data_IF_342174394887
#
_entry.id   IF_342174394887
#
_cell.length_a   1.000
_cell.length_b   1.000
_cell.length_c   1.000
_cell.angle_alpha   90.00
_cell.angle_beta   90.00
_cell.angle_gamma   90.00
#
_symmetry.space_group_name_H-M   'P 1'
#
loop_
_entity.id
_entity.type
_entity.pdbx_description
1 polymer ?
#
# COMPACT_ATOMS: atom_id res chain seq x y z
N UNK A 1 1.44 19.01 -22.73
CA UNK A 1 1.67 19.30 -21.71
C UNK A 1 1.92 18.55 -20.73
N UNK A 2 3.26 18.43 -19.99
CA UNK A 2 3.62 17.20 -19.12
C UNK A 2 3.12 17.51 -17.90
N UNK A 3 3.28 15.99 -17.38
CA UNK A 3 2.55 15.76 -16.10
C UNK A 3 4.15 15.78 -15.41
N UNK A 4 3.98 16.06 -13.79
CA UNK A 4 5.27 15.84 -13.23
C UNK A 4 4.17 14.37 -12.00
N UNK A 5 4.99 13.42 -12.95
CA UNK A 5 4.96 12.26 -11.84
C UNK A 5 6.44 11.59 -11.16
N UNK A 6 6.16 12.80 -9.98
CA UNK A 6 7.68 11.87 -9.16
C UNK A 6 7.51 10.51 -8.81
N UNK A 7 8.38 9.79 -9.96
CA UNK A 7 8.80 8.61 -9.55
C UNK A 7 9.75 8.41 -8.54
N UNK A 8 9.07 8.14 -7.24
CA UNK A 8 9.85 8.20 -6.16
C UNK A 8 10.43 6.55 -6.26
N UNK A 9 11.41 6.59 -7.14
CA UNK A 9 13.04 5.58 -7.53
C UNK A 9 13.54 5.33 -5.97
N UNK A 10 12.57 4.80 -4.59
CA UNK A 10 13.69 3.98 -3.65
C UNK A 10 14.63 3.32 -4.00
N UNK A 11 16.03 3.84 -4.56
CA UNK A 11 17.07 3.39 -4.30
C UNK A 11 18.09 1.81 -3.67
N UNK A 12 16.98 0.97 -2.90
CA UNK A 12 17.35 0.29 -2.04
C UNK A 12 17.11 -1.29 -2.63
N UNK A 13 16.58 -1.90 -3.66
CA UNK A 13 16.68 -3.00 -4.14
C UNK A 13 17.62 -4.21 -4.62
N UNK A 14 17.79 -5.01 -4.65
CA UNK A 14 18.39 -6.01 -5.38
C UNK A 14 18.72 -5.61 -6.68
N UNK A 15 19.08 -4.73 -7.26
CA UNK A 15 19.69 -4.72 -8.73
C UNK A 15 20.36 -5.94 -9.20
N UNK A 16 19.88 -6.81 -10.43
CA UNK A 16 20.67 -6.99 -11.07
C UNK A 16 21.84 -8.11 -10.85
N UNK A 17 21.20 -9.93 -10.14
CA UNK A 17 21.75 -10.71 -10.21
C UNK A 17 21.42 -11.63 -10.67
N UNK A 18 21.81 -12.25 -12.20
CA UNK A 18 20.92 -13.40 -12.88
C UNK A 18 21.67 -14.44 -11.97
N UNK A 19 20.38 -15.56 -11.41
CA UNK A 19 21.02 -16.66 -10.37
C UNK A 19 20.24 -17.76 -11.64
N UNK A 20 21.77 -18.47 -11.93
CA UNK A 20 21.01 -20.07 -11.98
C UNK A 20 20.80 -20.78 -11.25
N UNK A 21 19.75 -21.73 -11.39
CA UNK A 21 19.31 -22.45 -10.27
C UNK A 21 20.15 -23.57 -10.29
N UNK A 22 20.42 -23.41 -8.78
CA UNK A 22 21.03 -24.59 -8.10
C UNK A 22 20.02 -25.29 -7.37
N UNK A 23 19.58 -26.35 -7.58
CA UNK A 23 18.76 -27.24 -6.60
C UNK A 23 20.02 -27.84 -5.64
N UNK A 24 18.99 -27.43 -4.58
CA UNK A 24 19.01 -27.65 -3.22
C UNK A 24 17.59 -27.78 -2.31
N UNK A 25 17.18 -28.93 -2.73
CA UNK A 25 16.48 -29.39 -1.42
C UNK A 25 16.70 -29.54 -0.02
N UNK A 26 15.91 -28.18 0.50
CA UNK A 26 15.67 -28.04 1.76
C UNK A 26 14.12 -27.71 2.12
N UNK A 27 13.85 -28.45 2.85
CA UNK A 27 12.28 -28.65 3.86
C UNK A 27 12.04 -27.08 3.81
N UNK A 28 10.63 -26.88 3.62
CA UNK A 28 10.49 -25.14 3.41
C UNK A 28 9.86 -24.36 4.70
N UNK A 29 11.22 -24.04 5.26
CA UNK A 29 10.59 -22.97 6.45
C UNK A 29 9.75 -21.74 6.26
N UNK A 30 9.49 -21.96 4.79
CA UNK A 30 8.63 -20.52 4.43
C UNK A 30 7.23 -21.09 3.98
N UNK A 31 6.17 -21.15 4.81
CA UNK A 31 5.32 -22.04 4.26
C UNK A 31 4.34 -20.57 3.27
N UNK A 32 4.99 -19.70 2.83
CA UNK A 32 4.43 -18.83 1.60
C UNK A 32 4.74 -20.13 0.44
N UNK A 33 3.68 -19.81 -0.21
CA UNK A 33 3.86 -21.28 -1.67
C UNK A 33 3.15 -20.24 -2.96
N UNK A 34 3.25 -20.22 -4.28
CA UNK A 34 2.98 -19.66 -5.17
C UNK A 34 1.23 -19.91 -5.08
N UNK A 35 -0.13 -18.70 -5.02
CA UNK A 35 -1.33 -19.52 -5.50
C UNK A 35 -1.41 -19.63 -6.68
N UNK A 36 -2.18 -20.31 -6.86
CA UNK A 36 -3.01 -20.54 -8.67
C UNK A 36 -3.72 -19.38 -8.87
N UNK A 37 -3.50 -19.54 -10.11
CA UNK A 37 -4.94 -18.69 -10.53
C UNK A 37 -6.44 -19.01 -10.05
N UNK A 38 -7.01 -17.53 -9.84
CA UNK A 38 -7.86 -17.46 -9.46
C UNK A 38 -9.00 -18.31 -9.93
N UNK A 39 -9.22 -18.63 -11.20
CA UNK A 39 -10.08 -19.25 -12.00
C UNK A 39 -10.05 -20.71 -11.73
N UNK A 40 -8.75 -21.03 -11.15
CA UNK A 40 -7.93 -22.62 -10.88
C UNK A 40 -8.59 -23.06 -9.33
N UNK A 41 -8.90 -21.99 -8.80
CA UNK A 41 -8.71 -21.99 -7.16
C UNK A 41 -10.53 -22.85 -6.79
N UNK A 42 -9.86 -23.96 -6.24
CA UNK A 42 -11.70 -25.01 -5.71
C UNK A 42 -12.62 -23.71 -5.11
N UNK A 43 -13.91 -24.07 -5.27
CA UNK A 43 -14.83 -22.81 -5.15
C UNK A 43 -14.87 -23.24 -3.24
N UNK A 44 -14.43 -23.85 -2.35
CA UNK A 44 -14.58 -23.86 -1.05
C UNK A 44 -13.50 -23.52 -0.68
N UNK A 45 -12.35 -23.01 -0.97
CA UNK A 45 -11.71 -22.23 -0.87
C UNK A 45 -11.44 -20.68 -1.50
N UNK A 46 -12.20 -20.45 -2.61
CA UNK A 46 -12.57 -18.81 -2.18
C UNK A 46 -12.86 -18.19 -1.86
N UNK A 47 -13.32 -18.70 -0.56
CA UNK A 47 -13.75 -17.31 0.48
C UNK A 47 -12.86 -17.05 1.69
N UNK A 48 -11.13 -17.87 1.26
CA UNK A 48 -10.20 -17.35 2.12
C UNK A 48 -8.97 -16.07 0.76
N UNK A 49 -9.92 -15.89 -0.39
CA UNK A 49 -8.96 -15.20 -1.57
C UNK A 49 -9.58 -13.73 -0.93
N UNK A 50 -8.26 -13.03 -0.28
CA UNK A 50 -8.29 -11.44 -0.22
C UNK A 50 -7.58 -11.06 -1.56
N UNK A 51 -7.92 -9.98 -2.33
CA UNK A 51 -6.73 -9.22 -3.27
C UNK A 51 -6.55 -8.23 -2.36
N UNK A 52 -5.34 -7.18 -2.41
CA UNK A 52 -4.75 -6.26 -1.78
C UNK A 52 -4.07 -4.69 -2.66
N UNK A 53 -4.29 -3.84 -2.25
CA UNK A 53 -3.86 -2.86 -3.13
C UNK A 53 -3.71 -1.81 -2.00
N UNK A 54 -2.68 -0.81 -2.02
CA UNK A 54 -2.24 0.42 -1.46
C UNK A 54 -2.14 1.56 -2.28
N UNK A 55 -2.61 2.89 -2.26
CA UNK A 55 -2.54 4.14 -2.54
C UNK A 55 -1.93 4.56 -1.89
N UNK A 56 -1.13 6.35 -2.00
CA UNK A 56 -0.82 7.11 -1.28
C UNK A 56 -1.12 8.46 -2.47
N UNK A 57 -1.50 9.50 -1.78
CA UNK A 57 -1.97 10.63 -2.52
C UNK A 57 -1.06 12.01 -1.38
N UNK A 58 -0.84 13.03 -1.80
CA UNK A 58 -0.49 14.05 -1.55
C UNK A 58 -1.83 14.85 -1.39
N UNK A 59 -2.38 14.87 0.02
CA UNK A 59 -3.59 15.90 0.16
C UNK A 59 -3.33 17.67 1.03
N UNK A 60 -3.22 18.57 -0.17
CA UNK A 60 -2.22 19.43 0.47
C UNK A 60 -0.62 20.12 1.05
N UNK A 61 -0.78 19.82 2.23
CA UNK A 61 0.89 19.65 2.46
C UNK A 61 1.31 18.45 2.83
N UNK A 62 0.39 17.34 3.39
CA UNK A 62 0.17 16.44 3.97
C UNK A 62 0.08 14.89 3.42
N UNK A 63 1.10 13.92 3.03
CA UNK A 63 0.90 12.36 2.54
C UNK A 63 0.20 11.48 3.17
N UNK A 64 -0.85 11.63 2.45
CA UNK A 64 -2.02 10.11 2.97
C UNK A 64 -1.72 8.90 2.68
N UNK A 65 -1.70 7.88 3.22
CA UNK A 65 -2.29 6.37 2.45
C UNK A 65 -2.98 5.87 2.69
N UNK A 66 -3.84 4.90 2.06
CA UNK A 66 -5.19 4.38 1.87
C UNK A 66 -4.47 2.72 1.36
N UNK A 67 -4.65 1.65 2.58
CA UNK A 67 -4.63 0.45 2.33
C UNK A 67 -6.16 -0.42 1.97
N UNK A 68 -6.05 -1.29 1.33
CA UNK A 68 -7.82 -1.62 0.85
C UNK A 68 -7.22 -3.12 0.70
N UNK A 69 -8.30 -3.99 1.08
CA UNK A 69 -8.52 -5.63 1.02
C UNK A 69 -10.21 -5.53 0.31
N UNK A 70 -10.35 -6.73 -0.63
CA UNK A 70 -11.34 -7.06 -1.25
C UNK A 70 -11.49 -8.69 -1.39
N UNK A 71 -12.46 -8.86 -0.85
CA UNK A 71 -12.94 -9.93 -0.83
C UNK A 71 -14.15 -10.96 -1.87
N UNK A 72 -13.89 -11.21 -3.41
CA UNK A 72 -14.47 -11.41 -4.16
C UNK A 72 -15.98 -12.55 -4.25
N UNK A 73 -15.88 -13.35 -3.24
CA UNK A 73 -16.58 -14.17 -2.64
C UNK A 73 -18.26 -13.83 -1.77
N UNK A 74 -16.99 -12.66 -0.45
CA UNK A 74 -17.61 -12.23 0.16
C UNK A 74 -18.69 -11.08 -0.50
N UNK A 75 -17.88 -10.31 -0.96
CA UNK A 75 -18.36 -8.79 -1.86
C UNK A 75 -17.79 -8.00 -0.75
N UNK A 76 -16.81 -8.11 0.12
CA UNK A 76 -16.63 -7.17 1.45
C UNK A 76 -15.26 -6.17 0.86
N UNK A 77 -15.48 -5.34 1.20
CA UNK A 77 -14.30 -4.28 1.08
C UNK A 77 -13.86 -3.69 2.79
N UNK A 78 -12.60 -4.27 3.03
CA UNK A 78 -11.90 -3.49 4.43
C UNK A 78 -10.73 -2.69 3.64
N UNK A 79 -10.67 -1.45 4.92
CA UNK A 79 -9.66 -0.48 3.95
C UNK A 79 -9.04 0.66 5.68
N UNK A 80 -7.98 0.89 5.17
CA UNK A 80 -7.42 1.50 6.61
C UNK A 80 -6.32 2.47 6.14
N UNK A 81 -6.36 3.88 6.90
CA UNK A 81 -6.10 4.97 6.10
C UNK A 81 -4.72 5.41 7.26
N UNK A 82 -3.95 6.29 6.76
CA UNK A 82 -2.90 6.68 7.67
C UNK A 82 -1.99 8.32 6.86
N UNK A 83 -1.39 8.66 8.15
CA UNK A 83 -0.72 9.82 7.33
C UNK A 83 0.87 9.53 7.32
N UNK A 84 2.07 10.18 6.58
CA UNK A 84 3.54 9.78 5.89
C UNK A 84 3.55 9.11 5.28
N UNK A 85 2.75 8.07 5.21
CA UNK A 85 3.60 6.81 4.49
C UNK A 85 3.08 7.19 2.60
N UNK A 86 4.16 6.45 2.28
CA UNK A 86 4.01 6.12 0.82
C UNK A 86 3.39 4.75 0.05
N UNK A 87 3.09 5.37 -1.39
CA UNK A 87 2.18 3.83 -1.89
C UNK A 87 2.71 2.50 -2.05
N UNK A 88 4.18 2.24 -1.35
CA UNK A 88 5.00 1.00 -1.12
C UNK A 88 4.34 1.08 0.57
N UNK A 89 4.13 1.97 1.16
CA UNK A 89 4.12 1.59 2.52
C UNK A 89 2.39 1.04 2.77
N UNK A 90 1.29 1.54 2.11
CA UNK A 90 0.14 1.48 1.83
C UNK A 90 -0.12 -0.03 1.44
N UNK A 91 0.82 -0.38 0.51
CA UNK A 91 0.81 -1.75 0.25
C UNK A 91 1.27 -2.89 0.92
N UNK A 92 2.13 -2.36 1.72
CA UNK A 92 2.98 -3.36 3.08
C UNK A 92 1.59 -3.30 4.25
N UNK A 93 0.57 -2.46 4.38
CA UNK A 93 -0.54 -2.50 5.42
C UNK A 93 -1.82 -2.80 4.67
N UNK A 94 -1.76 -2.83 3.26
CA UNK A 94 -2.94 -3.91 2.95
C UNK A 94 -2.69 -5.61 3.27
N UNK A 95 -1.14 -6.02 3.16
CA UNK A 95 -0.57 -7.22 3.46
C UNK A 95 -1.02 -7.52 4.90
N UNK A 96 -0.94 -6.62 6.21
CA UNK A 96 -0.99 -6.74 7.13
C UNK A 96 -2.56 -6.87 7.61
N UNK A 97 -3.57 -5.83 6.82
CA UNK A 97 -4.86 -6.12 7.13
C UNK A 97 -5.40 -7.04 6.49
N UNK A 98 -5.09 -8.11 5.47
CA UNK A 98 -5.43 -9.18 5.00
C UNK A 98 -5.03 -10.21 6.27
N UNK A 99 -3.46 -10.08 6.63
CA UNK A 99 -3.58 -11.45 7.37
C UNK A 99 -4.17 -10.92 8.79
N UNK A 100 -4.69 -9.78 9.35
CA UNK A 100 -5.40 -9.43 10.56
C UNK A 100 -7.12 -9.92 10.71
N UNK A 101 -7.36 -9.81 8.95
CA UNK A 101 -8.89 -10.12 8.39
C UNK A 101 -8.88 -11.41 8.89
N UNK A 102 -7.79 -12.51 8.05
CA UNK A 102 -7.29 -13.95 8.62
C UNK A 102 -7.59 -14.38 9.75
N UNK A 103 -6.40 -13.94 10.51
CA UNK A 103 -6.53 -14.11 11.89
C UNK A 103 -7.94 -13.46 12.47
N UNK A 104 -8.76 -13.03 12.62
CA UNK A 104 -9.79 -12.27 12.84
C UNK A 104 -10.61 -13.27 12.77
N UNK A 105 -11.12 -14.00 11.86
CA UNK A 105 -11.68 -14.97 11.25
C UNK A 105 -11.54 -16.56 11.25
N UNK A 106 -10.50 -16.68 12.25
CA UNK A 106 -9.57 -17.57 11.83
C UNK A 106 -9.57 -18.47 10.77
N UNK A 107 -8.92 -18.22 9.67
CA UNK A 107 -8.79 -18.67 8.54
C UNK A 107 -7.76 -19.93 8.72
N UNK A 108 -8.03 -21.24 8.08
CA UNK A 108 -7.20 -21.83 8.29
C UNK A 108 -6.03 -22.08 7.10
N UNK A 109 -6.19 -21.05 6.44
CA UNK A 109 -5.37 -20.51 5.33
C UNK A 109 -5.87 -19.08 4.49
N UNK A 110 -4.81 -18.47 3.85
CA UNK A 110 -4.92 -17.24 2.71
C UNK A 110 -4.40 -16.94 1.25
N UNK A 111 -4.90 -16.72 0.79
CA UNK A 111 -5.12 -16.87 -0.46
C UNK A 111 -4.65 -15.28 -0.84
N UNK A 112 -3.69 -14.35 -1.35
CA UNK A 112 -3.13 -13.27 -1.08
C UNK A 112 -3.06 -13.04 -2.62
N UNK A 113 -3.79 -12.07 -3.46
CA UNK A 113 -3.31 -11.47 -4.61
C UNK A 113 -3.26 -10.37 -4.74
N UNK A 114 -1.98 -9.58 -5.02
CA UNK A 114 -1.69 -8.24 -5.23
C UNK A 114 -0.75 -8.30 -6.74
N UNK A 115 -0.52 -6.75 -7.08
CA UNK A 115 -0.15 -5.95 -8.18
C UNK A 115 1.11 -5.13 -7.63
N UNK A 116 1.37 -5.35 -6.40
CA UNK A 116 2.74 -4.91 -5.83
C UNK A 116 3.79 -6.02 -5.73
N UNK A 117 4.68 -5.78 -7.49
CA UNK A 117 5.80 -6.58 -7.16
C UNK A 117 7.09 -6.97 -5.90
N UNK A 118 6.94 -5.87 -5.27
CA UNK A 118 7.89 -5.27 -3.93
C UNK A 118 6.78 -6.68 -2.80
N UNK A 119 5.95 -6.40 -2.61
CA UNK A 119 5.16 -7.91 -2.07
C UNK A 119 5.03 -8.74 -2.34
N UNK A 120 4.58 -9.35 -3.45
CA UNK A 120 4.95 -10.93 -4.24
C UNK A 120 6.41 -11.33 -4.22
N UNK A 121 7.95 -10.46 -4.26
CA UNK A 121 9.25 -11.10 -4.11
C UNK A 121 9.39 -11.17 -2.61
N UNK A 122 8.90 -10.10 -1.77
CA UNK A 122 9.29 -10.27 -0.33
C UNK A 122 8.47 -11.80 0.34
N UNK A 123 7.52 -12.11 0.09
CA UNK A 123 6.70 -13.10 0.37
C UNK A 123 7.58 -14.11 -0.08
N UNK A 124 7.56 -14.06 -1.49
CA UNK A 124 8.13 -15.34 -2.67
C UNK A 124 9.60 -15.54 -1.82
N UNK A 125 10.57 -15.07 -1.31
CA UNK A 125 11.54 -15.24 -0.28
C UNK A 125 12.58 -14.17 -0.05
N UNK A 126 12.08 -12.87 -0.27
CA UNK A 126 13.13 -12.31 0.73
C UNK A 126 13.38 -11.86 2.19
N UNK A 127 12.04 -12.08 2.35
CA UNK A 127 11.59 -12.37 3.60
C UNK A 127 12.90 -13.33 4.64
N UNK A 128 12.66 -14.20 4.35
CA UNK A 128 13.94 -15.78 4.56
C UNK A 128 15.37 -14.69 4.54
N UNK A 129 15.98 -14.41 3.45
CA UNK A 129 17.01 -13.72 3.31
C UNK A 129 17.17 -12.81 4.37
N UNK A 130 16.28 -11.68 4.32
CA UNK A 130 16.28 -10.85 5.59
C UNK A 130 16.48 -11.29 7.08
N UNK A 131 15.56 -12.49 7.00
CA UNK A 131 15.54 -12.95 8.42
C UNK A 131 17.21 -13.21 9.14
N UNK A 132 17.69 -14.18 7.89
CA UNK A 132 19.29 -13.90 7.97
C UNK A 132 20.19 -13.40 8.25
N UNK A 133 20.24 -12.08 7.50
CA UNK A 133 20.91 -11.03 7.96
C UNK A 133 20.45 -10.16 8.98
N UNK A 134 19.41 -10.63 9.96
CA UNK A 134 19.25 -9.78 10.97
C UNK A 134 18.30 -8.43 10.59
N UNK A 135 17.31 -8.55 9.03
CA UNK A 135 16.83 -7.26 8.82
C UNK A 135 17.76 -5.96 8.70
N UNK A 136 18.81 -6.34 7.95
CA UNK A 136 19.69 -5.26 7.58
C UNK A 136 20.41 -5.48 6.25
N UNK A 137 20.91 -4.42 6.34
CA UNK A 137 21.31 -4.26 4.50
C UNK A 137 22.80 -3.04 4.77
N UNK A 138 23.88 -3.38 4.50
CA UNK A 138 25.07 -2.70 4.86
C UNK A 138 25.21 -2.07 6.36
N UNK A 139 24.33 -2.71 7.41
CA UNK A 139 24.76 -2.17 8.52
C UNK A 139 23.45 -1.22 8.42
N UNK A 140 22.92 -1.17 7.92
CA UNK A 140 21.68 -0.38 8.55
C UNK A 140 19.99 -1.36 8.18
N UNK A 141 19.11 -1.21 8.94
CA UNK A 141 17.83 -1.59 8.89
C UNK A 141 17.28 -1.47 7.30
N UNK A 142 16.60 -2.57 7.17
CA UNK A 142 16.01 -2.27 5.85
C UNK A 142 14.89 -1.78 5.98
N UNK A 143 14.15 -0.74 4.44
CA UNK A 143 12.82 -0.53 4.90
C UNK A 143 12.10 -1.13 5.42
N UNK A 144 11.41 -0.51 6.30
CA UNK A 144 10.09 -0.93 6.99
C UNK A 144 10.61 -2.58 7.30
N UNK A 145 11.39 -2.55 8.18
CA UNK A 145 12.09 -3.91 8.85
C UNK A 145 11.06 -4.11 9.98
N UNK A 146 10.62 -3.47 10.70
CA UNK A 146 9.36 -3.97 11.92
C UNK A 146 8.24 -4.00 10.77
N UNK A 147 7.60 -3.24 10.41
CA UNK A 147 6.37 -4.08 9.71
C UNK A 147 6.94 -5.64 8.93
N UNK A 148 7.91 -5.39 8.27
CA UNK A 148 8.26 -6.82 7.25
C UNK A 148 8.38 -8.24 8.72
N UNK A 149 8.96 -7.66 10.06
CA UNK A 149 9.32 -8.76 11.26
C UNK A 149 8.14 -8.90 11.59
N UNK A 150 6.66 -8.10 11.54
CA UNK A 150 5.33 -8.43 12.22
C UNK A 150 4.67 -9.16 11.30
N UNK A 151 4.70 -8.82 9.72
CA UNK A 151 4.20 -9.69 8.76
C UNK A 151 4.74 -11.45 8.77
N UNK A 152 6.16 -11.33 8.48
CA UNK A 152 6.87 -12.49 8.89
C UNK A 152 6.13 -13.50 9.90
N UNK A 153 6.12 -12.81 11.27
CA UNK A 153 5.94 -13.15 12.34
C UNK A 153 4.17 -13.88 12.10
N UNK A 154 3.31 -13.58 11.56
CA UNK A 154 1.78 -13.85 11.26
C UNK A 154 1.80 -14.80 10.56
N UNK A 155 2.71 -15.16 9.16
CA UNK A 155 3.33 -15.92 8.14
C UNK A 155 3.38 -17.15 9.01
N UNK A 156 4.27 -16.95 9.79
CA UNK A 156 4.46 -18.62 10.91
C UNK A 156 3.50 -18.96 11.44
N UNK A 157 2.59 -18.53 11.54
CA UNK A 157 1.23 -18.99 12.25
C UNK A 157 0.22 -19.51 10.78
N UNK A 158 0.18 -18.64 9.96
CA UNK A 158 -1.53 -19.35 8.73
C UNK A 158 -0.28 -19.58 8.16
N UNK A 159 -1.16 -20.59 7.04
CA UNK A 159 -0.30 -20.61 5.79
C UNK A 159 -0.72 -20.11 4.33
N UNK A 160 -0.31 -19.42 3.72
CA UNK A 160 -0.57 -18.03 3.46
C UNK A 160 0.00 -18.87 1.39
N UNK A 161 -0.65 -18.33 0.37
CA UNK A 161 -0.40 -18.59 -0.95
C UNK A 161 -0.27 -17.12 -1.57
N UNK A 162 0.47 -16.72 -2.58
CA UNK A 162 0.35 -15.45 -2.97
C UNK A 162 0.81 -15.84 -4.15
N UNK A 163 0.09 -14.75 -5.02
CA UNK A 163 0.32 -14.47 -6.46
C UNK A 163 -0.06 -12.82 -6.98
N UNK A 164 1.27 -12.68 -7.97
CA UNK A 164 0.97 -11.46 -8.08
C UNK A 164 0.26 -11.28 -9.30
N UNK A 165 -0.63 -10.43 -10.03
CA UNK A 165 -1.27 -9.95 -10.82
C UNK A 165 -1.02 -8.62 -11.56
N UNK A 166 -0.96 -8.71 -13.02
CA UNK A 166 -0.75 -7.38 -13.67
C UNK A 166 -1.80 -6.48 -13.23
N UNK A 167 -1.49 -5.46 -13.10
CA UNK A 167 -1.88 -4.41 -12.79
C UNK A 167 -2.15 -3.55 -14.18
N UNK A 168 -3.41 -3.02 -14.13
CA UNK A 168 -3.60 -1.35 -15.52
C UNK A 168 -3.99 -2.04 -16.88
N UNK A 169 -4.62 -3.91 -16.67
CA UNK A 169 -5.34 -4.04 -18.03
C UNK A 169 -6.76 -3.59 -18.45
N UNK A 170 -6.74 -3.00 -19.45
CA UNK A 170 -8.10 -2.23 -20.03
C UNK A 170 -9.48 -3.18 -19.42
N UNK A 171 -10.51 -2.90 -18.99
CA UNK A 171 -11.99 -3.81 -18.61
C UNK A 171 -12.38 -4.39 -19.69
N UNK A 172 -12.29 -4.29 -21.03
CA UNK A 172 -12.32 -5.08 -21.74
C UNK A 172 -11.70 -6.36 -22.22
N UNK A 173 -10.15 -6.19 -21.60
CA UNK A 173 -9.47 -7.28 -21.82
C UNK A 173 -9.17 -8.30 -20.51
N UNK A 174 -9.68 -7.43 -19.25
CA UNK A 174 -9.32 -7.62 -18.12
C UNK A 174 -10.20 -9.47 -17.80
N UNK A 175 -9.64 -10.69 -17.44
CA UNK A 175 -9.59 -11.49 -17.33
C UNK A 175 -10.64 -11.32 -15.65
N UNK A 176 -11.04 -12.35 -14.85
CA UNK A 176 -11.36 -11.97 -13.49
C UNK A 176 -10.40 -11.81 -12.04
N UNK A 177 -8.86 -12.38 -12.59
CA UNK A 177 -8.55 -11.84 -11.21
C UNK A 177 -8.16 -10.39 -11.37
N UNK A 178 -7.98 -9.93 -12.88
CA UNK A 178 -7.56 -7.85 -13.11
C UNK A 178 -8.62 -7.34 -12.88
N UNK A 179 -9.95 -7.80 -13.07
CA UNK A 179 -11.68 -7.67 -12.60
C UNK A 179 -11.56 -7.36 -11.10
N UNK A 180 -11.07 -8.14 -9.98
CA UNK A 180 -10.91 -7.97 -8.50
C UNK A 180 -9.60 -7.50 -8.51
N UNK A 181 -8.56 -7.01 -8.97
CA UNK A 181 -7.87 -6.39 -8.94
C UNK A 181 -8.21 -4.97 -9.03
N UNK A 182 -8.76 -4.52 -10.12
CA UNK A 182 -9.47 -3.36 -10.29
C UNK A 182 -10.41 -2.84 -8.92
N UNK A 183 -11.02 -3.85 -8.46
CA UNK A 183 -12.08 -3.69 -7.59
C UNK A 183 -10.93 -2.57 -6.41
N UNK A 184 -10.04 -3.66 -5.84
CA UNK A 184 -9.40 -2.99 -4.91
C UNK A 184 -8.14 -2.06 -5.13
N UNK A 185 -8.23 -1.71 -6.26
CA UNK A 185 -7.83 -0.18 -6.50
C UNK A 185 -8.63 0.54 -6.96
N UNK A 186 -9.95 0.65 -6.67
CA UNK A 186 -10.82 1.25 -6.65
C UNK A 186 -11.09 1.50 -4.97
N UNK A 187 -10.97 -0.01 -4.51
CA UNK A 187 -11.61 0.88 -3.23
C UNK A 187 -10.13 1.35 -1.85
N UNK A 188 -8.04 0.85 -2.95
CA UNK A 188 -7.39 1.51 -2.07
C UNK A 188 -7.51 3.56 -2.41
N UNK A 189 -8.28 3.70 -3.63
CA UNK A 189 -8.35 5.00 -3.89
C UNK A 189 -8.76 5.90 -2.62
N UNK A 190 -7.89 6.99 -2.51
CA UNK A 190 -7.38 7.92 -1.57
C UNK A 190 -8.89 9.26 -2.36
N UNK A 191 -10.03 9.43 -1.99
CA UNK A 191 -10.97 10.19 -2.49
C UNK A 191 -10.52 11.61 -2.59
N UNK A 192 -10.25 11.98 -3.65
CA UNK A 192 -9.78 13.33 -4.32
C UNK A 192 -11.28 13.76 -3.49
N UNK A 193 -10.79 14.87 -2.21
CA UNK A 193 -11.61 15.98 -2.10
C UNK A 193 -11.50 16.40 -2.72
N UNK A 194 -13.01 16.13 -3.65
CA UNK A 194 -13.42 17.60 -4.53
C UNK A 194 -13.48 18.58 -3.28
N UNK A 195 -12.36 20.05 -3.98
CA UNK A 195 -11.86 20.91 -3.88
C UNK A 195 -13.15 21.53 -3.85
N UNK A 196 -13.93 22.09 -2.93
CA UNK A 196 -14.97 23.02 -3.43
C UNK A 196 -14.42 23.85 -3.55
N UNK A 197 -14.58 24.17 -4.99
CA UNK A 197 -13.79 25.46 -5.89
C UNK A 197 -14.07 26.85 -5.43
N UNK A 198 -14.99 27.12 -3.95
CA UNK A 198 -14.96 27.89 -3.53
C UNK A 198 -13.96 28.30 -2.10
N UNK A 199 -12.43 26.77 -1.96
CA UNK A 199 -11.61 27.23 -1.20
C UNK A 199 -10.45 28.38 -1.79
N UNK A 200 -10.87 28.11 -3.31
CA UNK A 200 -9.54 29.47 -3.65
C UNK A 200 -9.62 30.94 -3.28
N UNK A 201 -11.04 30.96 -3.16
CA UNK A 201 -11.65 32.17 -3.10
C UNK A 201 -11.80 32.50 -1.36
N UNK A 202 -11.87 31.44 -0.83
CA UNK A 202 -11.47 31.25 0.81
C UNK A 202 -10.01 31.66 1.43
N UNK A 203 -9.18 31.06 0.50
CA UNK A 203 -7.80 30.75 0.89
C UNK A 203 -7.00 32.02 1.23
N UNK A 204 -7.25 32.92 0.18
CA UNK A 204 -6.88 34.55 -0.32
C UNK A 204 -7.40 35.23 1.13
N UNK A 205 -8.72 35.09 1.56
CA UNK A 205 -8.95 35.77 2.67
C UNK A 205 -8.46 35.09 3.92
N UNK A 206 -7.71 34.19 4.00
CA UNK A 206 -7.23 33.54 5.44
C UNK A 206 -5.77 33.42 5.14
N UNK A 207 -5.33 33.78 4.22
CA UNK A 207 -3.88 34.51 3.90
C UNK A 207 -3.65 35.75 4.58
N UNK A 208 -4.72 36.46 3.96
CA UNK A 208 -4.84 38.03 3.94
C UNK A 208 -4.60 38.12 5.49
N UNK A 209 -6.31 37.39 6.59
CA UNK A 209 -5.84 37.46 7.65
C UNK A 209 -5.03 37.22 8.73
N UNK A 210 -4.36 35.94 8.20
CA UNK A 210 -3.19 35.36 8.70
C UNK A 210 -1.71 36.47 8.71
N UNK A 211 -2.16 36.79 7.64
CA UNK A 211 -0.91 37.88 7.45
C UNK A 211 -0.77 39.35 8.36
N UNK A 212 -1.89 39.54 8.18
CA UNK A 212 -2.42 40.48 9.07
C UNK A 212 -2.60 40.63 10.85
N UNK A 213 -2.49 39.40 11.41
CA UNK A 213 -2.45 39.04 12.69
C UNK A 213 -0.74 38.10 12.83
N UNK A 214 -0.08 37.98 11.94
CA UNK A 214 1.18 37.55 12.45
C UNK A 214 2.09 38.62 11.92
N UNK A 215 1.89 40.00 11.59
CA UNK A 215 2.50 40.78 11.37
C UNK A 215 2.62 41.88 12.97
N UNK A 216 1.61 41.71 13.57
CA UNK A 216 1.36 42.20 15.02
C UNK A 216 1.03 43.52 14.43
N UNK A 217 0.38 43.98 13.77
CA UNK A 217 -0.33 45.11 13.65
C UNK A 217 -1.46 45.65 14.53
N UNK A 218 -1.39 45.87 15.84
CA UNK A 218 -2.54 46.84 16.47
C UNK A 218 -2.82 48.15 15.65
N UNK A 219 -3.93 48.33 15.62
CA UNK A 219 -4.56 49.34 14.90
C UNK A 219 -6.42 49.71 14.59
N UNK A 220 -6.75 49.58 15.18
CA UNK A 220 -7.91 50.28 15.54
C UNK A 220 -7.19 51.14 16.82
N UNK A 221 -7.50 52.34 15.99
CA UNK A 221 -6.76 54.22 16.46
C UNK A 221 -5.25 54.10 15.75
N UNK A 222 -5.14 54.79 15.15
CA UNK A 222 -4.06 55.79 14.26
C UNK A 222 -4.99 56.71 13.65
N UNK A 223 -5.72 57.81 14.14
CA UNK A 223 -6.24 59.40 14.25
C UNK A 223 -4.94 60.22 13.11
N UNK A 224 -5.63 60.37 12.24
CA UNK A 224 -5.19 62.12 11.44
C UNK A 224 -4.00 62.15 11.54
N UNK A 225 -3.47 63.23 9.94
CA UNK A 225 -3.05 64.26 9.27
C UNK A 225 -1.66 63.50 8.48
N UNK A 226 -1.56 63.57 7.83
CA UNK A 226 -1.45 65.18 6.91
C UNK A 226 -1.91 64.64 5.54
N UNK A 227 -1.94 66.02 4.43
CA UNK A 227 -2.63 66.41 3.62
C UNK A 227 -3.61 65.54 2.45
#
# INVERSE_FOLDING_TARGET
MNRPGILEVNTNWPEGESFSAADEEQEPVTRVEEAPPYNQLPAEEAHYVLFTDGSCHVIWMSRRWKAAVWSPTRQVTEATEGEGGSSQFAELKAIQLALDIAEREKWPRLYLYTDSWMVANALWGWLKKWKEVNWQRRGKPIWAAEEWKDIAAQLEKLPVKIRHVDAHVPRSRANEEQQNNQQVDQAAKIGELKIDLDWEHKGELFLARWAHDASGHQGRDATCKWA
#
